data_IF_960491203583
#
_entry.id   IF_960491203583
#
_cell.length_a   1.000
_cell.length_b   1.000
_cell.length_c   1.000
_cell.angle_alpha   90.00
_cell.angle_beta   90.00
_cell.angle_gamma   90.00
#
_symmetry.space_group_name_H-M   'P 1'
#
loop_
_entity.id
_entity.type
_entity.pdbx_description
1 polymer ?
#
# COMPACT_ATOMS: atom_id res chain seq x y z
N UNK A 1 33.70 -7.23 26.78
CA UNK A 1 33.31 -8.61 26.47
C UNK A 1 32.90 -8.61 24.78
N UNK A 2 34.74 -8.58 23.72
CA UNK A 2 34.78 -9.07 22.63
C UNK A 2 33.85 -9.65 22.20
N UNK A 3 32.57 -9.15 21.77
CA UNK A 3 31.48 -9.78 21.19
C UNK A 3 31.82 -10.50 19.75
N UNK A 4 31.50 -11.33 19.46
CA UNK A 4 31.97 -12.70 18.44
C UNK A 4 31.14 -13.50 17.98
N UNK A 5 29.99 -12.97 18.35
CA UNK A 5 28.72 -13.39 17.52
C UNK A 5 28.19 -12.38 16.51
N UNK A 6 27.41 -12.91 15.58
CA UNK A 6 26.41 -12.05 15.04
C UNK A 6 25.30 -11.04 15.51
N UNK A 7 25.41 -9.72 14.97
CA UNK A 7 24.68 -8.86 15.81
C UNK A 7 23.16 -9.38 15.61
N UNK A 8 22.53 -9.33 16.64
CA UNK A 8 20.89 -9.48 16.84
C UNK A 8 19.96 -8.52 16.47
N UNK A 9 19.73 -8.45 15.72
CA UNK A 9 18.41 -7.19 15.00
C UNK A 9 16.58 -8.28 15.90
N UNK A 10 16.11 -7.25 16.54
CA UNK A 10 14.91 -7.48 16.46
C UNK A 10 13.69 -6.77 15.86
N UNK A 11 12.54 -7.09 15.33
CA UNK A 11 12.19 -6.77 14.45
C UNK A 11 10.61 -6.41 14.51
N UNK A 12 10.05 -5.50 14.80
CA UNK A 12 8.70 -5.48 15.37
C UNK A 12 7.91 -4.97 13.95
N UNK A 13 6.84 -6.33 13.94
CA UNK A 13 5.79 -6.31 12.73
C UNK A 13 6.48 -7.25 11.83
N UNK A 14 5.49 -8.11 11.82
CA UNK A 14 5.33 -9.23 10.77
C UNK A 14 5.11 -8.82 9.29
N UNK A 15 4.83 -7.46 9.19
CA UNK A 15 4.43 -7.29 7.54
C UNK A 15 5.61 -6.99 6.31
N UNK A 16 5.20 -6.85 5.19
CA UNK A 16 6.26 -7.10 4.14
C UNK A 16 7.61 -6.51 4.60
N UNK A 17 7.66 -5.66 4.80
CA UNK A 17 8.83 -4.62 5.46
C UNK A 17 9.54 -5.53 6.47
N UNK A 18 8.82 -6.27 7.54
CA UNK A 18 9.85 -6.85 8.42
C UNK A 18 10.64 -7.67 7.93
N UNK A 19 9.78 -8.78 7.37
CA UNK A 19 10.02 -9.89 6.32
C UNK A 19 11.12 -9.75 5.47
N UNK A 20 11.14 -8.30 4.93
CA UNK A 20 11.92 -8.27 3.31
C UNK A 20 13.26 -7.79 4.49
N UNK A 21 13.17 -7.21 5.70
CA UNK A 21 14.37 -6.71 6.08
C UNK A 21 14.86 -7.99 7.04
N UNK A 22 13.94 -8.74 7.76
CA UNK A 22 14.52 -9.99 8.33
C UNK A 22 15.25 -11.34 7.16
N UNK A 23 14.88 -10.88 5.59
CA UNK A 23 15.95 -12.21 4.39
C UNK A 23 16.82 -11.55 4.34
N UNK A 24 16.93 -9.90 4.13
CA UNK A 24 17.84 -8.88 3.89
C UNK A 24 19.10 -9.12 4.96
N UNK A 25 18.93 -9.19 6.46
CA UNK A 25 19.65 -9.12 7.13
C UNK A 25 20.45 -10.37 7.20
N UNK A 26 19.71 -11.55 7.44
CA UNK A 26 20.07 -12.95 7.51
C UNK A 26 21.05 -13.16 6.21
N UNK A 27 20.68 -12.83 4.99
CA UNK A 27 21.42 -13.24 3.93
C UNK A 27 23.35 -12.17 4.00
N UNK A 28 23.02 -11.41 5.09
CA UNK A 28 24.35 -10.85 5.70
C UNK A 28 24.86 -10.94 7.02
N UNK A 29 24.42 -12.63 7.03
CA UNK A 29 24.79 -12.98 8.65
C UNK A 29 24.60 -12.72 9.76
N UNK A 30 23.15 -11.58 9.84
CA UNK A 30 23.11 -11.22 11.27
C UNK A 30 21.80 -12.18 11.81
N UNK A 31 21.88 -12.43 13.12
CA UNK A 31 20.70 -12.86 13.74
C UNK A 31 19.54 -12.04 13.89
N UNK A 32 18.59 -12.68 13.99
CA UNK A 32 16.66 -12.09 13.54
C UNK A 32 15.82 -12.40 14.72
N UNK A 33 15.20 -11.77 14.90
CA UNK A 33 14.02 -12.32 15.74
C UNK A 33 12.96 -11.33 15.21
N UNK A 34 11.77 -11.68 14.71
CA UNK A 34 10.53 -10.94 14.14
C UNK A 34 9.53 -11.67 15.12
N UNK A 35 8.83 -10.22 15.70
CA UNK A 35 8.01 -10.61 16.46
C UNK A 35 6.61 -9.42 16.05
N UNK A 36 5.44 -10.65 15.96
CA UNK A 36 4.12 -10.30 15.01
C UNK A 36 2.86 -10.23 16.45
N UNK A 37 2.06 -9.42 16.45
CA UNK A 37 1.23 -8.89 17.94
C UNK A 37 0.07 -9.91 17.19
N UNK A 38 -0.43 -9.90 16.13
CA UNK A 38 -1.14 -10.78 15.63
C UNK A 38 -1.11 -12.32 15.54
N UNK A 39 -1.89 -13.17 15.31
CA UNK A 39 -1.84 -14.31 14.86
C UNK A 39 -1.46 -14.79 13.86
N UNK A 40 -1.55 -13.73 12.68
CA UNK A 40 -1.03 -13.95 10.99
C UNK A 40 -0.16 -12.86 10.41
N UNK A 41 0.66 -13.26 9.72
CA UNK A 41 1.63 -12.64 9.00
C UNK A 41 1.11 -12.41 7.55
N UNK A 42 1.74 -10.59 7.24
CA UNK A 42 1.40 -10.58 5.96
C UNK A 42 1.15 -8.92 6.36
N UNK A 43 0.87 -8.29 7.25
CA UNK A 43 0.15 -6.93 8.07
C UNK A 43 -1.29 -7.18 6.94
N UNK A 44 -0.76 -5.63 6.05
CA UNK A 44 -1.78 -5.15 5.22
C UNK A 44 -1.90 -5.72 3.81
N UNK A 45 -1.34 -7.40 3.69
CA UNK A 45 -1.31 -8.25 2.69
C UNK A 45 -1.82 -9.28 3.13
N UNK A 46 -2.47 -9.15 3.86
CA UNK A 46 -3.16 -10.46 5.13
C UNK A 46 -4.06 -11.02 3.67
N UNK A 47 -5.13 -12.03 4.47
CA UNK A 47 -5.55 -12.96 3.21
C UNK A 47 -6.81 -13.74 4.03
N UNK A 48 -7.92 -13.76 3.36
CA UNK A 48 -8.50 -14.94 3.11
C UNK A 48 -8.73 -16.16 2.66
N UNK A 49 -9.08 -17.00 3.37
CA UNK A 49 -9.15 -18.14 2.45
C UNK A 49 -10.65 -18.04 1.63
N UNK A 50 -10.13 -18.90 0.64
CA UNK A 50 -11.32 -19.22 -0.73
C UNK A 50 -11.27 -20.37 -1.08
N UNK A 51 -11.81 -21.28 -1.73
CA UNK A 51 -12.13 -22.70 -2.24
C UNK A 51 -10.86 -23.41 -3.02
N UNK A 52 -10.16 -21.96 -3.45
CA UNK A 52 -8.61 -22.41 -3.94
C UNK A 52 -7.60 -21.00 -3.85
N UNK A 53 -7.11 -20.42 -4.39
CA UNK A 53 -6.11 -19.45 -4.17
C UNK A 53 -6.58 -18.03 -3.03
N UNK A 54 -5.83 -18.22 -1.64
CA UNK A 54 -6.27 -16.83 -0.95
C UNK A 54 -6.81 -15.72 -1.63
N UNK A 55 -6.81 -14.88 -1.19
CA UNK A 55 -7.58 -13.52 -1.29
C UNK A 55 -7.40 -12.47 -0.29
N UNK A 56 -6.35 -11.66 -1.20
CA UNK A 56 -6.15 -9.90 -0.34
C UNK A 56 -7.49 -9.71 0.94
N UNK A 57 -7.02 -9.03 1.93
CA UNK A 57 -8.13 -8.38 2.40
C UNK A 57 -8.84 -7.03 1.71
N UNK A 58 -7.27 -6.21 1.21
CA UNK A 58 -7.22 -5.17 1.05
C UNK A 58 -6.94 -5.64 -0.74
N UNK A 59 -7.65 -4.98 -1.67
CA UNK A 59 -6.43 -5.26 -3.06
C UNK A 59 -5.55 -4.73 -3.38
N UNK A 60 -4.74 -5.91 -4.39
CA UNK A 60 -3.26 -5.34 -4.33
C UNK A 60 -3.15 -5.65 -5.95
N UNK A 61 -2.18 -5.27 -6.45
CA UNK A 61 -1.63 -5.36 -7.59
C UNK A 61 -0.39 -4.96 -7.73
N UNK A 62 0.61 -5.36 -9.07
CA UNK A 62 1.76 -4.39 -8.95
C UNK A 62 1.95 -3.63 -10.39
N UNK A 63 3.05 -2.64 -10.40
CA UNK A 63 3.20 -1.49 -11.54
C UNK A 63 4.79 -2.36 -12.32
N UNK A 64 5.07 -2.70 -13.29
CA UNK A 64 6.14 -3.37 -13.90
C UNK A 64 7.32 -2.15 -13.26
N UNK A 65 7.14 -0.99 -12.84
CA UNK A 65 7.86 0.01 -12.40
C UNK A 65 8.18 -0.36 -11.17
N UNK A 66 7.82 -1.12 -10.17
CA UNK A 66 8.21 -1.50 -8.92
C UNK A 66 9.03 -2.80 -9.26
N UNK A 67 10.61 -2.36 -9.14
CA UNK A 67 11.60 -3.22 -9.81
C UNK A 67 12.03 -4.03 -8.61
N UNK A 68 11.81 -3.23 -7.21
CA UNK A 68 12.22 -4.29 -5.94
C UNK A 68 11.42 -5.58 -5.65
N UNK A 69 10.37 -5.50 -6.01
CA UNK A 69 9.41 -6.47 -5.78
C UNK A 69 9.39 -7.34 -6.47
N UNK A 70 9.75 -6.97 -7.92
CA UNK A 70 10.26 -8.38 -9.03
C UNK A 70 11.45 -8.97 -8.70
N UNK A 71 12.24 -8.07 -8.54
CA UNK A 71 13.87 -8.80 -8.36
C UNK A 71 13.75 -9.42 -6.83
N UNK A 72 12.87 -9.57 -6.06
CA UNK A 72 13.09 -9.64 -4.81
C UNK A 72 12.44 -11.32 -5.26
N UNK A 73 11.25 -11.22 -5.72
CA UNK A 73 10.40 -12.74 -6.50
C UNK A 73 11.36 -13.44 -7.45
N UNK A 74 12.06 -12.72 -7.90
CA UNK A 74 12.86 -13.73 -8.81
C UNK A 74 14.05 -14.46 -8.22
N UNK A 75 14.54 -13.86 -6.98
CA UNK A 75 15.32 -14.38 -6.06
C UNK A 75 14.64 -15.58 -4.98
N UNK A 76 13.53 -15.57 -4.32
CA UNK A 76 12.70 -16.25 -3.90
C UNK A 76 12.04 -17.30 -5.23
N UNK A 77 12.79 -17.29 -7.00
CA UNK A 77 12.26 -18.40 -7.30
C UNK A 77 10.96 -18.55 -8.01
N UNK A 78 10.43 -17.14 -7.27
CA UNK A 78 8.26 -17.02 -7.71
C UNK A 78 8.86 -15.96 -9.18
N UNK A 79 9.71 -15.51 -9.54
CA UNK A 79 9.72 -15.03 -11.05
C UNK A 79 8.34 -16.21 -12.06
N UNK A 80 8.67 -17.24 -12.43
CA UNK A 80 7.61 -18.15 -12.76
C UNK A 80 5.96 -17.62 -12.75
N UNK A 81 6.15 -17.50 -11.22
CA UNK A 81 4.70 -17.23 -11.08
C UNK A 81 4.42 -15.76 -10.59
N UNK A 82 4.89 -14.93 -11.10
CA UNK A 82 4.14 -13.71 -11.77
C UNK A 82 4.17 -13.26 -12.96
N UNK A 83 2.86 -13.25 -12.97
CA UNK A 83 2.13 -12.96 -14.04
C UNK A 83 1.94 -11.29 -14.80
N UNK A 84 1.85 -10.88 -15.59
CA UNK A 84 1.47 -9.42 -15.98
C UNK A 84 0.24 -9.88 -16.95
N UNK A 85 -0.81 -9.27 -16.74
CA UNK A 85 -2.42 -9.21 -17.11
C UNK A 85 -3.16 -8.11 -16.90
N UNK A 86 -3.46 -7.92 -17.87
CA UNK A 86 -4.16 -6.69 -18.36
C UNK A 86 -5.77 -6.39 -17.31
N UNK A 87 -5.53 -5.15 -16.62
CA UNK A 87 -6.76 -4.61 -16.08
C UNK A 87 -7.82 -3.38 -16.55
N UNK A 88 -8.66 -3.72 -16.97
CA UNK A 88 -9.60 -3.08 -17.62
C UNK A 88 -10.56 -2.03 -16.20
N UNK A 89 -10.24 -0.74 -16.93
CA UNK A 89 -10.33 0.52 -15.91
C UNK A 89 -12.33 1.14 -16.46
N UNK A 90 -13.19 1.42 -15.88
CA UNK A 90 -14.60 2.18 -16.08
C UNK A 90 -14.23 3.47 -15.09
N UNK A 91 -15.43 4.02 -15.22
CA UNK A 91 -15.76 5.14 -14.57
C UNK A 91 -17.22 5.18 -14.75
N UNK A 92 -17.80 4.54 -13.59
CA UNK A 92 -19.22 4.96 -13.02
C UNK A 92 -20.00 6.45 -13.18
N UNK A 93 -21.26 7.09 -14.20
CA UNK A 93 -21.29 8.31 -13.71
C UNK A 93 -22.89 8.40 -14.56
N UNK A 94 -23.67 9.24 -14.27
CA UNK A 94 -25.30 9.28 -14.78
C UNK A 94 -25.56 7.96 -14.98
N UNK A 95 -25.99 7.20 -13.99
CA UNK A 95 -26.05 5.75 -13.86
C UNK A 95 -25.22 4.40 -15.21
N UNK A 96 -24.76 5.18 -15.91
CA UNK A 96 -23.75 4.31 -17.27
C UNK A 96 -22.47 3.93 -16.58
N UNK A 97 -21.67 2.85 -17.30
CA UNK A 97 -20.19 2.41 -16.97
C UNK A 97 -19.76 2.69 -18.72
N UNK A 98 -18.66 3.43 -18.48
CA UNK A 98 -17.85 4.27 -19.80
C UNK A 98 -16.35 3.20 -18.83
N UNK A 99 -16.02 2.64 -20.02
CA UNK A 99 -14.47 2.19 -19.94
C UNK A 99 -13.94 3.21 -20.59
N UNK A 100 -12.42 3.39 -19.81
CA UNK A 100 -11.06 4.67 -20.13
C UNK A 100 -10.31 3.84 -20.59
N UNK A 101 -10.07 2.69 -21.25
CA UNK A 101 -8.55 1.82 -21.01
C UNK A 101 -7.76 2.09 -22.62
N UNK A 102 -8.74 2.77 -23.76
CA UNK A 102 -8.45 2.81 -24.61
C UNK A 102 -8.50 4.34 -25.17
N UNK A 103 -7.73 4.91 -26.37
CA UNK A 103 -7.56 6.42 -26.66
C UNK A 103 -8.97 6.64 -27.21
N UNK A 104 -9.67 5.34 -28.09
CA UNK A 104 -11.17 5.40 -28.57
C UNK A 104 -12.08 5.43 -27.45
N UNK A 105 -12.02 5.12 -26.23
CA UNK A 105 -12.98 4.68 -25.02
C UNK A 105 -12.74 5.97 -24.68
N UNK A 106 -11.68 6.89 -24.32
CA UNK A 106 -11.78 7.98 -23.75
C UNK A 106 -12.52 9.17 -24.87
N UNK A 107 -11.76 9.06 -26.15
CA UNK A 107 -12.52 10.16 -27.21
C UNK A 107 -14.13 9.49 -27.05
N UNK A 108 -14.83 8.78 -26.72
CA UNK A 108 -16.33 8.45 -26.39
C UNK A 108 -16.71 8.54 -25.14
N UNK A 109 -16.20 8.95 -24.46
CA UNK A 109 -16.93 9.71 -22.80
C UNK A 109 -17.59 10.70 -23.50
N UNK A 110 -18.54 10.75 -22.60
CA UNK A 110 -19.44 12.32 -22.50
C UNK A 110 -19.67 13.22 -22.06
N UNK A 111 -18.60 12.91 -21.14
CA UNK A 111 -18.41 14.30 -19.77
C UNK A 111 -17.13 15.06 -19.80
N UNK A 112 -16.37 14.95 -21.04
CA UNK A 112 -15.65 15.71 -21.66
C UNK A 112 -15.66 16.33 -23.26
N UNK A 113 -15.26 17.58 -22.55
CA UNK A 113 -14.57 17.61 -24.30
C UNK A 113 -13.62 17.62 -25.18
N UNK A 114 -13.34 17.81 -26.30
CA UNK A 114 -12.24 17.19 -27.24
C UNK A 114 -11.18 18.03 -26.53
N UNK A 115 -11.43 19.51 -25.83
CA UNK A 115 -10.05 20.17 -25.12
C UNK A 115 -9.55 19.39 -24.00
N UNK A 116 -10.90 18.73 -23.25
CA UNK A 116 -10.23 18.37 -22.11
C UNK A 116 -9.42 16.86 -22.39
N UNK A 117 -9.75 16.29 -23.57
CA UNK A 117 -8.94 14.77 -23.87
C UNK A 117 -7.95 15.42 -23.85
N UNK A 118 -7.71 16.35 -24.97
CA UNK A 118 -6.21 16.50 -25.45
C UNK A 118 -5.42 16.96 -24.15
N UNK A 119 -6.35 18.07 -23.11
CA UNK A 119 -6.00 18.20 -22.36
C UNK A 119 -5.19 17.20 -20.52
N UNK A 120 -6.01 16.33 -20.96
CA UNK A 120 -5.46 15.20 -19.97
C UNK A 120 -4.56 14.21 -20.72
N UNK A 121 -4.84 14.18 -22.13
CA UNK A 121 -3.88 12.96 -23.06
C UNK A 121 -2.34 13.81 -22.94
N UNK A 122 -2.33 15.03 -22.56
CA UNK A 122 -1.11 15.83 -22.74
C UNK A 122 -0.85 15.50 -21.03
N UNK A 123 -0.71 15.88 -19.77
CA UNK A 123 -0.86 15.43 -18.87
C UNK A 123 -0.51 14.45 -18.15
N UNK A 124 -1.18 13.16 -18.86
CA UNK A 124 -1.02 11.75 -18.99
C UNK A 124 0.47 11.53 -19.80
N UNK A 125 0.99 12.40 -20.75
CA UNK A 125 2.28 12.03 -21.45
C UNK A 125 3.41 13.17 -20.14
N UNK A 126 2.92 13.30 -19.65
CA UNK A 126 4.28 14.33 -19.50
C UNK A 126 4.20 15.78 -19.84
N UNK A 127 3.41 16.12 -20.80
CA UNK A 127 3.30 16.93 -21.62
C UNK A 127 2.63 18.82 -21.13
N UNK A 128 3.38 19.80 -21.09
CA UNK A 128 2.44 21.08 -20.06
C UNK A 128 2.25 21.71 -21.43
N UNK A 129 1.26 22.03 -22.00
CA UNK A 129 0.68 22.46 -22.98
C UNK A 129 0.10 24.33 -22.59
N UNK A 130 0.75 24.64 -21.32
CA UNK A 130 0.40 25.84 -20.67
C UNK A 130 1.33 27.05 -21.63
N UNK A 131 2.48 26.59 -21.99
CA UNK A 131 3.05 28.07 -22.84
C UNK A 131 3.18 28.02 -24.36
N UNK A 132 3.59 28.78 -24.62
CA UNK A 132 3.01 28.82 -26.71
C UNK A 132 4.14 27.32 -27.01
N UNK A 133 4.99 26.87 -26.22
CA UNK A 133 5.44 25.99 -26.13
C UNK A 133 5.47 24.95 -25.78
N UNK A 134 5.51 23.47 -26.13
CA UNK A 134 4.71 22.49 -25.15
C UNK A 134 6.72 21.93 -24.43
N UNK A 135 6.25 21.86 -23.23
CA UNK A 135 7.55 21.58 -21.95
C UNK A 135 7.24 19.89 -22.06
N UNK A 136 8.19 19.29 -21.89
CA UNK A 136 8.57 17.59 -22.10
C UNK A 136 8.82 17.24 -20.31
N UNK A 137 9.99 18.43 -19.80
CA UNK A 137 10.38 18.37 -18.77
C UNK A 137 10.03 19.01 -16.97
N UNK A 138 8.49 19.62 -17.55
CA UNK A 138 7.92 19.92 -16.40
C UNK A 138 7.87 19.19 -15.25
N UNK A 139 7.20 18.21 -15.63
CA UNK A 139 7.30 16.91 -14.49
C UNK A 139 7.57 15.90 -13.97
N UNK A 140 9.27 15.90 -14.69
CA UNK A 140 10.05 15.59 -14.53
C UNK A 140 10.48 14.84 -12.82
N UNK A 141 10.60 15.99 -11.99
CA UNK A 141 10.49 15.83 -11.02
C UNK A 141 9.19 16.37 -10.39
N UNK A 142 8.62 15.47 -9.52
CA UNK A 142 7.27 15.27 -8.62
C UNK A 142 7.16 16.15 -7.35
N UNK A 143 8.53 16.00 -6.57
CA UNK A 143 8.55 16.77 -6.01
C UNK A 143 8.74 18.07 -5.62
N UNK A 144 9.09 18.98 -6.71
CA UNK A 144 8.89 20.45 -6.98
C UNK A 144 7.08 20.45 -7.16
N UNK A 145 5.96 19.51 -7.39
CA UNK A 145 5.06 19.97 -6.71
C UNK A 145 4.36 19.25 -5.81
N UNK A 146 5.30 19.59 -4.67
CA UNK A 146 4.81 18.59 -3.22
C UNK A 146 4.38 20.02 -2.25
N UNK A 147 4.27 21.10 -2.65
CA UNK A 147 3.47 22.51 -1.83
C UNK A 147 2.38 22.83 -2.16
N UNK A 148 2.14 21.97 -4.03
CA UNK A 148 1.18 22.81 -4.72
C UNK A 148 -0.20 21.76 -4.52
N UNK A 149 -1.17 22.49 -4.24
CA UNK A 149 -2.65 21.53 -3.80
C UNK A 149 -3.07 20.93 -5.18
N UNK A 150 -3.62 19.67 -4.71
CA UNK A 150 -3.71 19.03 -6.37
C UNK A 150 -4.59 19.76 -7.27
N UNK A 151 -5.54 20.51 -6.52
CA UNK A 151 -7.05 21.07 -7.46
C UNK A 151 -6.24 21.83 -8.23
N UNK A 152 -5.31 23.11 -7.44
CA UNK A 152 -4.59 24.18 -8.12
C UNK A 152 -4.16 23.30 -9.24
N UNK A 153 -3.23 22.66 -9.02
CA UNK A 153 -2.59 21.92 -10.09
C UNK A 153 -3.40 21.89 -11.18
N UNK A 154 -4.41 20.97 -10.99
CA UNK A 154 -5.92 20.71 -12.08
C UNK A 154 -6.21 21.48 -12.43
N UNK A 155 -6.63 22.53 -12.38
CA UNK A 155 -7.29 24.12 -12.73
C UNK A 155 -6.05 24.52 -13.91
N UNK A 156 -4.70 24.99 -13.01
CA UNK A 156 -3.30 25.46 -14.58
C UNK A 156 -3.10 24.22 -15.44
N UNK A 157 -3.02 23.02 -15.13
CA UNK A 157 -2.29 22.34 -16.32
C UNK A 157 -3.17 21.92 -17.13
N UNK A 158 -4.67 21.59 -16.79
CA UNK A 158 -6.20 20.92 -17.06
C UNK A 158 -7.00 21.77 -17.65
N UNK A 159 -7.92 21.45 -17.05
CA UNK A 159 -9.04 22.22 -17.43
C UNK A 159 -9.68 22.37 -16.28
N UNK A 160 -11.04 23.62 -15.75
CA UNK A 160 -11.92 23.05 -15.10
C UNK A 160 -12.96 22.03 -14.93
N UNK A 161 -13.13 21.98 -16.71
CA UNK A 161 -14.35 20.59 -16.95
C UNK A 161 -13.21 18.64 -16.30
N UNK A 162 -11.80 18.42 -16.45
CA UNK A 162 -11.68 17.52 -15.95
C UNK A 162 -11.10 17.73 -14.84
N UNK A 163 -11.29 18.71 -13.78
CA UNK A 163 -11.07 18.75 -12.53
C UNK A 163 -12.66 18.17 -11.92
N UNK A 164 -13.91 19.02 -12.34
CA UNK A 164 -15.13 18.67 -11.91
C UNK A 164 -15.56 17.37 -12.14
N UNK A 165 -15.38 16.97 -13.74
CA UNK A 165 -15.87 15.94 -14.03
C UNK A 165 -15.43 14.27 -13.85
N UNK A 166 -13.46 14.62 -13.44
CA UNK A 166 -13.00 13.30 -13.02
C UNK A 166 -12.62 13.28 -12.20
N UNK A 167 -11.73 13.95 -12.42
CA UNK A 167 -10.48 14.45 -10.96
C UNK A 167 -11.39 14.59 -9.22
N UNK A 168 -12.17 15.12 -9.49
CA UNK A 168 -12.73 15.49 -8.18
C UNK A 168 -13.83 14.84 -7.21
N UNK A 169 -14.35 13.92 -8.33
CA UNK A 169 -14.77 12.62 -7.80
C UNK A 169 -13.88 11.64 -7.16
N UNK A 170 -12.78 11.36 -7.86
CA UNK A 170 -12.11 10.35 -7.85
C UNK A 170 -11.21 10.92 -6.66
N UNK A 171 -11.04 12.32 -6.40
CA UNK A 171 -10.28 12.61 -4.85
C UNK A 171 -11.41 12.65 -3.75
N UNK A 172 -12.96 13.05 -4.18
CA UNK A 172 -13.09 12.55 -3.00
C UNK A 172 -13.71 11.16 -2.52
N UNK A 173 -13.34 10.24 -3.25
CA UNK A 173 -13.89 9.08 -2.99
C UNK A 173 -12.06 8.31 -2.37
N UNK A 174 -11.36 9.20 -2.80
CA UNK A 174 -10.20 8.73 -2.13
C UNK A 174 -9.49 9.59 -0.99
N UNK A 175 -10.14 10.50 -0.44
CA UNK A 175 -9.61 11.82 0.45
C UNK A 175 -10.68 11.66 1.39
N UNK A 176 -12.01 12.02 0.80
CA UNK A 176 -13.13 12.73 1.29
C UNK A 176 -13.05 13.95 1.65
N UNK A 177 -13.44 14.40 3.00
CA UNK A 177 -12.71 15.94 3.24
C UNK A 177 -11.95 16.32 3.28
N UNK A 178 -10.54 15.80 3.13
CA UNK A 178 -9.30 16.06 3.16
C UNK A 178 -8.59 16.27 1.65
N UNK A 179 -9.45 16.08 0.88
CA UNK A 179 -9.16 16.43 -0.65
C UNK A 179 -8.49 17.84 -0.69
N UNK A 180 -8.87 19.01 -0.32
CA UNK A 180 -8.31 19.94 -0.35
C UNK A 180 -6.70 19.80 0.02
N UNK A 181 -6.60 19.32 0.83
CA UNK A 181 -5.08 18.73 2.16
C UNK A 181 -4.25 18.67 0.72
N UNK A 182 -4.49 17.81 -0.46
CA UNK A 182 -3.45 16.79 -0.83
C UNK A 182 -2.62 17.91 -1.49
N UNK A 183 -1.36 17.12 -1.73
CA UNK A 183 -0.33 17.62 -3.02
C UNK A 183 -0.68 16.72 -4.25
N UNK A 184 -0.13 17.71 -5.19
CA UNK A 184 -0.06 17.43 -6.47
C UNK A 184 0.87 16.42 -6.95
N UNK A 185 2.29 16.20 -6.38
CA UNK A 185 3.16 15.60 -6.37
C UNK A 185 2.34 13.87 -5.91
N UNK A 186 1.78 14.10 -5.42
CA UNK A 186 0.96 12.73 -5.44
C UNK A 186 0.10 12.02 -6.78
N UNK A 187 -0.87 13.19 -7.01
CA UNK A 187 -1.27 12.76 -8.28
C UNK A 187 -0.64 12.90 -9.47
N UNK A 188 0.99 13.39 -9.72
CA UNK A 188 1.66 13.31 -10.67
C UNK A 188 2.38 11.87 -10.34
N UNK A 189 2.43 11.53 -8.82
CA UNK A 189 3.49 9.90 -8.61
C UNK A 189 2.45 9.16 -9.14
N UNK A 190 1.07 8.72 -9.06
CA UNK A 190 0.21 8.34 -9.35
C UNK A 190 -0.45 7.88 -11.28
N UNK A 191 0.25 9.15 -11.86
CA UNK A 191 0.48 9.13 -12.61
C UNK A 191 1.42 8.17 -13.65
N UNK A 192 2.41 8.63 -12.60
CA UNK A 192 4.18 7.98 -13.48
C UNK A 192 3.89 6.09 -12.99
N UNK A 193 2.99 5.66 -12.01
CA UNK A 193 2.35 4.55 -11.15
C UNK A 193 2.10 4.32 -12.08
N UNK A 194 1.18 4.83 -12.75
CA UNK A 194 -0.01 3.84 -13.44
C UNK A 194 0.78 3.92 -15.11
N UNK A 195 1.76 4.77 -15.57
CA UNK A 195 2.18 4.37 -16.90
C UNK A 195 2.64 3.64 -17.96
N UNK A 196 2.32 2.42 -17.25
CA UNK A 196 2.65 1.43 -18.06
C UNK A 196 1.31 0.76 -18.71
N UNK A 197 0.79 1.27 -19.54
CA UNK A 197 -0.27 0.83 -20.68
C UNK A 197 -0.12 0.34 -21.91
N UNK A 198 -0.82 -1.00 -22.32
CA UNK A 198 -0.93 -0.88 -23.90
C UNK A 198 -2.17 -0.52 -24.31
N UNK A 199 -1.77 0.36 -25.60
CA UNK A 199 -2.45 1.00 -26.00
C UNK A 199 -4.13 0.52 -26.61
N UNK A 200 -4.24 -0.40 -27.00
CA UNK A 200 -5.12 -1.30 -27.42
C UNK A 200 -5.84 -2.08 -25.81
N UNK A 201 -5.30 -2.24 -25.17
CA UNK A 201 -5.95 -3.08 -24.36
C UNK A 201 -6.44 -2.63 -22.75
N UNK A 202 -5.22 -1.44 -22.30
CA UNK A 202 -5.64 -1.03 -20.83
C UNK A 202 -4.31 -0.84 -20.35
N UNK A 203 -4.51 -1.22 -19.06
CA UNK A 203 -3.55 -0.84 -17.93
C UNK A 203 -3.06 -2.67 -17.56
N UNK A 204 -1.36 -2.77 -17.67
CA UNK A 204 -0.58 -4.22 -17.66
C UNK A 204 -0.19 -4.00 -16.14
N UNK A 205 -0.65 -4.90 -14.80
CA UNK A 205 -0.61 -5.11 -13.75
C UNK A 205 -0.23 -6.50 -13.50
N UNK A 206 0.43 -6.21 -12.30
CA UNK A 206 1.26 -8.22 -11.81
C UNK A 206 0.23 -8.68 -10.95
N UNK A 207 0.47 -9.66 -11.01
CA UNK A 207 -0.31 -10.46 -9.88
C UNK A 207 0.70 -11.88 -10.05
N UNK A 208 0.67 -12.55 -8.53
CA UNK A 208 1.51 -14.02 -8.67
C UNK A 208 0.23 -14.98 -8.79
N UNK A 209 0.46 -15.90 -9.35
CA UNK A 209 -0.34 -17.36 -9.44
C UNK A 209 -0.16 -18.14 -8.08
N UNK A 210 -1.88 -17.83 -7.19
CA UNK A 210 -1.64 -18.00 -5.92
C UNK A 210 -1.42 -16.76 -4.79
N UNK A 211 -1.87 -15.61 -5.46
CA UNK A 211 -2.09 -13.92 -4.85
C UNK A 211 -0.63 -13.92 -4.07
N UNK A 212 -0.86 -12.75 -3.40
CA UNK A 212 0.68 -12.33 -2.44
C UNK A 212 0.66 -13.14 -1.29
N UNK A 213 0.36 -13.56 -0.86
CA UNK A 213 0.52 -14.85 0.51
C UNK A 213 1.83 -16.09 -0.20
N UNK A 214 1.60 -15.98 -1.53
CA UNK A 214 3.01 -16.65 -2.13
C UNK A 214 4.18 -15.89 -2.00
N UNK A 215 4.51 -14.91 -1.77
CA UNK A 215 5.81 -14.06 -1.53
C UNK A 215 5.87 -14.38 -0.10
N UNK A 216 4.78 -13.92 0.46
CA UNK A 216 4.88 -13.94 1.84
C UNK A 216 5.66 -15.19 2.37
N UNK A 217 5.00 -16.43 2.21
CA UNK A 217 5.32 -17.94 2.20
C UNK A 217 6.65 -18.01 1.69
N UNK A 218 6.76 -17.78 0.96
CA UNK A 218 8.53 -18.08 0.37
C UNK A 218 9.56 -17.38 1.16
N UNK A 219 9.39 -15.97 1.70
CA UNK A 219 10.27 -15.23 2.53
C UNK A 219 10.22 -16.11 4.18
N UNK A 220 9.06 -16.01 4.04
CA UNK A 220 8.49 -17.48 6.24
C UNK A 220 9.67 -18.19 5.68
N UNK A 221 9.56 -18.98 4.40
CA UNK A 221 10.51 -20.48 4.11
C UNK A 221 11.85 -20.36 4.22
N UNK A 222 12.65 -18.87 3.50
CA UNK A 222 13.56 -18.43 2.94
C UNK A 222 14.25 -18.08 4.77
N UNK A 223 13.63 -16.93 5.55
CA UNK A 223 13.79 -16.71 6.77
C UNK A 223 13.75 -17.69 7.87
N UNK A 224 12.79 -18.85 7.82
CA UNK A 224 12.53 -19.90 8.84
C UNK A 224 11.79 -19.25 9.57
N UNK A 225 10.85 -20.37 9.81
CA UNK A 225 9.67 -20.02 10.84
C UNK A 225 9.98 -19.72 12.09
N UNK A 226 10.79 -20.58 11.83
CA UNK A 226 11.20 -20.36 14.10
C UNK A 226 12.19 -18.68 14.44
N UNK A 227 11.96 -18.24 13.54
CA UNK A 227 12.55 -16.80 13.45
C UNK A 227 11.54 -15.67 13.50
N UNK A 228 10.20 -16.35 13.72
CA UNK A 228 9.23 -14.90 13.44
C UNK A 228 8.49 -15.66 14.96
N UNK A 229 7.80 -14.91 16.09
CA UNK A 229 6.88 -15.20 16.28
C UNK A 229 5.65 -14.46 16.62
N UNK A 230 4.62 -14.79 16.35
CA UNK A 230 3.16 -14.55 16.29
C UNK A 230 2.54 -14.37 17.59
N UNK A 231 1.48 -13.42 17.76
CA UNK A 231 0.85 -13.61 19.21
C UNK A 231 1.37 -12.74 20.19
N UNK A 232 2.50 -12.30 19.76
CA UNK A 232 3.62 -11.35 20.59
C UNK A 232 3.79 -9.92 20.09
N UNK A 233 3.74 -9.36 21.37
CA UNK A 233 3.41 -8.11 20.98
C UNK A 233 4.61 -7.21 22.12
N UNK A 234 5.57 -6.44 20.76
CA UNK A 234 6.23 -5.83 21.55
C UNK A 234 5.75 -4.69 22.23
N UNK A 235 6.36 -4.11 23.35
CA UNK A 235 5.53 -3.19 24.62
C UNK A 235 6.61 -2.27 24.90
N UNK A 236 7.56 -2.29 24.68
CA UNK A 236 8.72 -1.02 24.87
C UNK A 236 10.25 -1.62 24.70
N UNK A 237 11.42 -0.79 24.76
CA UNK A 237 12.47 -0.68 23.49
C UNK A 237 13.64 -0.19 24.70
N UNK A 238 13.81 -0.90 25.54
CA UNK A 238 14.47 -0.19 26.45
C UNK A 238 16.14 0.27 25.70
N UNK A 239 16.85 0.89 26.54
CA UNK A 239 17.75 1.50 26.04
C UNK A 239 19.33 1.12 27.13
N UNK A 240 19.99 1.11 26.96
CA UNK A 240 21.52 1.08 28.00
C UNK A 240 22.39 2.03 27.18
N UNK A 241 23.03 3.18 28.29
CA UNK A 241 23.76 4.06 27.71
C UNK A 241 23.84 4.82 26.61
N UNK A 242 22.31 4.73 26.26
CA UNK A 242 21.77 5.66 24.50
C UNK A 242 21.61 4.94 23.81
N UNK A 243 22.18 3.06 23.56
CA UNK A 243 22.20 2.38 22.62
C UNK A 243 21.01 1.15 23.21
N UNK A 244 20.42 0.67 22.11
CA UNK A 244 18.99 -0.68 22.22
C UNK A 244 20.40 -1.67 22.89
N UNK A 245 18.97 -2.16 24.07
CA UNK A 245 20.02 -3.36 24.65
C UNK A 245 18.79 -4.59 24.69
N UNK A 246 17.36 -4.36 24.72
CA UNK A 246 16.61 -5.50 24.66
C UNK A 246 15.19 -5.11 24.43
N UNK A 247 14.16 -5.65 23.69
CA UNK A 247 13.16 -5.72 23.63
C UNK A 247 12.42 -6.05 24.77
N UNK A 248 10.99 -5.64 25.24
CA UNK A 248 9.88 -6.15 25.73
C UNK A 248 8.91 -6.67 25.23
N UNK A 249 8.37 -8.13 25.28
CA UNK A 249 7.69 -9.09 24.31
C UNK A 249 6.46 -9.42 25.60
N UNK A 250 4.95 -8.75 24.82
CA UNK A 250 3.96 -9.74 25.96
C UNK A 250 3.39 -11.27 24.82
N UNK A 251 3.30 -11.78 25.48
CA UNK A 251 3.00 -13.04 24.42
C UNK A 251 2.34 -14.07 25.54
N UNK A 252 0.92 -14.44 25.32
CA UNK A 252 -0.10 -15.37 26.12
C UNK A 252 -0.13 -14.86 27.83
N UNK A 253 -0.24 -13.43 27.96
CA UNK A 253 0.11 -12.18 28.94
C UNK A 253 1.35 -13.11 30.04
N UNK A 254 2.21 -13.08 29.54
CA UNK A 254 3.94 -12.91 29.89
C UNK A 254 4.57 -12.41 29.09
N UNK A 255 5.63 -11.63 30.25
CA UNK A 255 6.23 -10.46 29.68
C UNK A 255 7.52 -11.31 29.78
N UNK A 256 8.42 -11.52 28.74
CA UNK A 256 10.18 -11.78 28.37
C UNK A 256 10.86 -10.27 27.68
N UNK A 257 11.90 -10.56 28.14
CA UNK A 257 12.93 -9.91 27.45
C UNK A 257 13.81 -10.43 26.66
N UNK A 258 14.17 -9.54 25.39
CA UNK A 258 15.17 -10.53 24.96
C UNK A 258 16.59 -9.25 23.93
N UNK A 259 17.62 -9.85 24.37
CA UNK A 259 18.76 -8.79 24.17
C UNK A 259 18.80 -8.64 22.75
N UNK A 260 18.78 -7.76 22.25
CA UNK A 260 18.73 -7.69 20.69
C UNK A 260 20.03 -6.17 20.51
N UNK A 261 20.82 -6.02 19.59
CA UNK A 261 21.79 -4.65 19.13
C UNK A 261 21.04 -3.64 18.72
N UNK A 262 20.16 -3.62 17.66
CA UNK A 262 19.34 -3.01 16.89
C UNK A 262 18.03 -3.42 16.84
N UNK A 263 16.61 -2.46 16.66
CA UNK A 263 15.97 -2.58 16.80
C UNK A 263 14.62 -1.85 15.17
N UNK A 264 14.32 -2.55 14.81
CA UNK A 264 13.81 -2.14 13.62
C UNK A 264 12.19 -2.43 13.51
N UNK A 265 11.27 -0.81 14.05
CA UNK A 265 10.41 -0.73 13.89
C UNK A 265 9.39 -0.81 12.54
N UNK A 266 9.03 -1.68 12.14
CA UNK A 266 8.32 -2.16 10.84
C UNK A 266 6.35 -1.87 11.19
N UNK A 267 6.25 -1.74 11.79
CA UNK A 267 4.93 -1.44 12.28
C UNK A 267 4.01 -0.09 12.11
N UNK A 268 2.95 0.50 12.00
CA UNK A 268 2.63 1.57 12.19
C UNK A 268 3.09 2.94 13.17
N UNK A 269 3.37 3.97 12.38
CA UNK A 269 3.65 5.04 13.46
C UNK A 269 3.62 4.87 15.37
N UNK A 270 1.91 4.57 14.90
CA UNK A 270 1.48 4.69 16.57
C UNK A 270 2.42 3.90 17.29
N UNK A 271 2.67 2.68 17.14
CA UNK A 271 3.79 1.62 17.90
C UNK A 271 4.85 2.01 17.91
N UNK A 272 5.64 3.10 16.87
CA UNK A 272 7.30 4.15 17.08
C UNK A 272 6.61 4.79 18.31
N UNK A 273 5.58 5.33 17.97
CA UNK A 273 5.15 6.44 18.95
C UNK A 273 5.49 5.91 20.53
N UNK A 274 4.80 4.91 20.64
CA UNK A 274 4.32 4.25 21.84
C UNK A 274 5.49 3.70 22.72
N UNK A 275 6.45 3.15 21.43
CA UNK A 275 7.68 2.10 21.66
C UNK A 275 8.96 3.00 22.57
N UNK A 276 8.62 4.05 21.55
CA UNK A 276 10.27 5.20 21.62
C UNK A 276 10.03 6.37 21.79
N UNK A 277 8.56 6.95 22.02
CA UNK A 277 8.46 8.80 22.12
C UNK A 277 8.66 9.71 20.96
N UNK A 278 8.90 8.80 19.68
CA UNK A 278 9.17 9.57 18.36
C UNK A 278 7.95 9.70 17.93
N UNK A 279 7.41 11.23 17.70
CA UNK A 279 6.33 11.29 17.04
C UNK A 279 6.23 11.72 15.80
N UNK A 280 5.08 11.21 15.22
CA UNK A 280 4.98 10.77 13.73
C UNK A 280 3.95 12.26 12.96
N UNK A 281 4.27 13.18 12.40
CA UNK A 281 3.30 13.82 12.41
C UNK A 281 2.06 14.03 10.88
N UNK A 282 3.25 12.82 10.29
CA UNK A 282 2.24 11.86 9.28
C UNK A 282 0.77 11.82 9.45
N UNK A 283 -0.35 12.06 8.70
CA UNK A 283 -1.44 11.47 8.79
C UNK A 283 -2.23 10.27 8.20
N UNK A 284 -2.96 9.77 8.91
CA UNK A 284 -2.93 8.33 7.84
C UNK A 284 -5.02 8.26 7.91
N UNK A 285 -5.37 7.79 6.58
CA UNK A 285 -6.91 7.44 6.36
C UNK A 285 -6.71 6.33 6.80
N UNK A 286 -8.56 5.58 7.27
CA UNK A 286 -8.40 4.26 7.62
C UNK A 286 -8.82 3.97 6.37
N UNK A 287 -9.41 2.37 6.20
CA UNK A 287 -10.12 1.80 5.42
C UNK A 287 -11.25 0.93 5.80
N UNK A 288 -12.30 1.00 5.10
CA UNK A 288 -13.37 -0.43 4.99
C UNK A 288 -13.45 -0.88 4.00
N UNK A 289 -13.12 -2.63 3.63
CA UNK A 289 -13.04 -3.13 2.66
C UNK A 289 -13.60 -4.28 3.01
N UNK A 290 -14.87 -5.27 1.85
CA UNK A 290 -14.94 -5.58 1.79
C UNK A 290 -15.13 -6.73 0.35
N UNK A 291 -14.45 -8.28 0.70
CA UNK A 291 -14.79 -9.23 0.16
C UNK A 291 -16.11 -9.71 -0.21
N UNK A 292 -17.08 -9.50 -1.42
CA UNK A 292 -18.34 -10.08 -1.53
C UNK A 292 -17.83 -11.61 -3.04
N UNK A 293 -18.24 -12.29 -1.99
CA UNK A 293 -18.48 -13.73 -2.98
C UNK A 293 -19.63 -14.24 -4.29
N UNK A 294 -19.43 -13.88 -5.15
CA UNK A 294 -20.93 -14.00 -5.81
C UNK A 294 -20.76 -15.16 -7.25
N UNK A 295 -22.16 -15.77 -7.08
CA UNK A 295 -22.18 -16.53 -8.13
C UNK A 295 -22.08 -16.29 -9.97
N UNK A 296 -22.60 -14.99 -9.64
CA UNK A 296 -22.71 -14.30 -11.23
C UNK A 296 -21.79 -13.39 -11.03
N UNK A 297 -20.72 -12.80 -12.31
CA UNK A 297 -20.17 -11.66 -12.45
C UNK A 297 -21.33 -10.03 -11.89
N UNK A 298 -20.72 -9.66 -11.56
CA UNK A 298 -21.56 -8.15 -11.38
C UNK A 298 -21.07 -7.52 -12.47
N UNK A 299 -19.96 -7.15 -12.89
CA UNK A 299 -19.04 -6.35 -13.79
C UNK A 299 -18.55 -7.23 -14.99
N UNK A 300 -18.42 -6.53 -15.81
CA UNK A 300 -17.52 -7.09 -17.02
C UNK A 300 -15.75 -6.12 -16.69
N UNK A 301 -15.67 -5.61 -15.95
CA UNK A 301 -13.98 -4.67 -16.02
C UNK A 301 -13.69 -4.91 -14.66
N UNK A 302 -12.57 -4.71 -14.47
CA UNK A 302 -11.64 -5.09 -13.18
C UNK A 302 -12.21 -3.88 -11.87
N UNK A 303 -11.62 -2.83 -12.45
CA UNK A 303 -12.07 -1.29 -11.55
C UNK A 303 -13.14 -0.61 -11.97
N UNK A 304 -13.70 -0.48 -11.32
CA UNK A 304 -14.92 0.42 -11.29
C UNK A 304 -14.67 1.97 -10.09
N UNK A 305 -14.04 2.72 -10.97
CA UNK A 305 -14.53 4.48 -10.01
C UNK A 305 -15.61 4.53 -10.52
N UNK A 306 -16.18 5.20 -8.85
CA UNK A 306 -17.47 5.93 -8.73
C UNK A 306 -17.69 7.32 -8.82
N UNK A 307 -18.68 8.68 -9.85
CA UNK A 307 -19.15 9.52 -9.37
C UNK A 307 -19.94 9.45 -9.33
N UNK A 308 -21.29 8.93 -8.92
CA UNK A 308 -22.45 8.75 -8.29
C UNK A 308 -21.93 8.53 -7.20
N UNK A 309 -23.35 9.35 -6.10
CA UNK A 309 -23.37 9.26 -4.91
C UNK A 309 -23.27 7.29 -4.56
N UNK A 310 -22.47 6.85 -4.12
CA UNK A 310 -22.40 5.43 -3.72
C UNK A 310 -22.00 5.47 -2.16
N UNK A 311 -21.93 4.45 -1.56
CA UNK A 311 -21.54 4.16 -0.09
C UNK A 311 -20.25 4.15 -0.33
N UNK A 312 -19.23 3.62 -0.99
CA UNK A 312 -17.91 2.59 -1.51
C UNK A 312 -17.58 3.61 -2.38
N UNK A 313 -16.41 4.17 -2.33
CA UNK A 313 -15.50 4.74 -3.68
C UNK A 313 -15.06 4.34 -4.62
N UNK A 314 -15.11 2.66 -4.71
CA UNK A 314 -14.82 1.92 -5.94
C UNK A 314 -15.16 0.56 -5.22
N UNK A 315 -15.86 -0.26 -6.74
CA UNK A 315 -15.75 -1.69 -6.39
C UNK A 315 -14.77 -2.17 -7.66
N UNK A 316 -14.57 -3.30 -7.36
CA UNK A 316 -13.46 -4.18 -7.93
C UNK A 316 -13.43 -5.61 -8.21
N UNK A 317 -13.95 -5.81 -9.40
CA UNK A 317 -14.35 -7.64 -9.32
C UNK A 317 -12.78 -7.94 -10.13
N UNK A 318 -12.57 -8.48 -8.60
CA UNK A 318 -11.09 -8.86 -9.13
C UNK A 318 -10.62 -10.62 -10.07
N UNK A 319 -12.50 -10.93 -9.97
CA UNK A 319 -12.20 -11.74 -11.05
C UNK A 319 -12.46 -11.83 -12.51
N UNK A 320 -12.13 -10.40 -12.65
CA UNK A 320 -11.84 -10.12 -14.21
C UNK A 320 -10.97 -9.69 -14.50
N UNK A 321 -9.25 -9.65 -13.45
CA UNK A 321 -8.36 -9.58 -13.77
C UNK A 321 -7.78 -10.67 -13.63
N UNK A 322 -8.24 -11.54 -12.52
CA UNK A 322 -7.60 -13.08 -11.79
C UNK A 322 -8.55 -14.20 -12.48
N UNK A 323 -8.82 -15.35 -13.14
CA UNK A 323 -9.59 -15.80 -13.62
C UNK A 323 -10.35 -16.73 -12.21
N UNK A 324 -11.80 -16.67 -12.13
CA UNK A 324 -12.42 -16.91 -11.67
C UNK A 324 -12.28 -18.64 -11.08
N UNK A 325 -11.64 -19.48 -12.01
CA UNK A 325 -11.00 -20.84 -11.72
C UNK A 325 -10.29 -20.56 -10.43
N UNK A 326 -9.40 -19.71 -10.13
CA UNK A 326 -8.85 -19.77 -9.44
C UNK A 326 -8.84 -20.28 -8.09
N UNK A 327 -10.18 -19.14 -7.63
CA UNK A 327 -11.06 -19.01 -6.49
C UNK A 327 -12.63 -20.05 -6.50
N UNK A 328 -12.35 -21.14 -6.77
CA UNK A 328 -13.10 -22.47 -7.34
C UNK A 328 -14.77 -21.85 -8.05
N UNK A 329 -14.38 -20.67 -8.65
CA UNK A 329 -15.35 -21.02 -9.60
C UNK A 329 -16.17 -19.46 -9.32
N UNK A 330 -15.94 -18.78 -7.90
CA UNK A 330 -16.51 -17.99 -7.83
C UNK A 330 -16.17 -16.47 -8.09
N UNK A 331 -17.41 -15.71 -8.32
CA UNK A 331 -16.66 -14.39 -8.78
C UNK A 331 -16.15 -13.49 -7.29
N UNK A 332 -15.19 -12.67 -7.60
CA UNK A 332 -14.88 -11.96 -6.16
C UNK A 332 -15.13 -10.27 -6.20
N UNK A 333 -15.89 -9.73 -6.09
CA UNK A 333 -15.51 -8.09 -5.62
C UNK A 333 -15.49 -7.42 -4.69
N UNK A 334 -14.56 -6.37 -4.82
CA UNK A 334 -14.00 -5.97 -3.25
C UNK A 334 -15.39 -4.63 -3.36
N UNK A 335 -15.73 -4.65 -2.53
CA UNK A 335 -16.47 -2.93 -2.06
C UNK A 335 -15.65 -2.43 -1.12
N UNK A 336 -14.99 -1.10 -1.27
CA UNK A 336 -14.09 -0.43 -0.58
C UNK A 336 -14.00 1.37 0.04
N UNK A 337 -14.10 1.53 1.09
CA UNK A 337 -14.35 2.94 0.98
C UNK A 337 -13.16 3.74 1.96
N UNK A 338 -12.59 4.85 1.59
CA UNK A 338 -11.46 5.28 2.55
C UNK A 338 -12.16 6.18 3.76
N UNK A 339 -11.78 6.05 4.88
CA UNK A 339 -12.24 6.45 6.43
C UNK A 339 -11.49 8.03 6.62
N UNK A 340 -11.81 9.19 6.98
CA UNK A 340 -10.66 10.00 7.36
C UNK A 340 -10.98 10.24 9.05
N UNK A 341 -12.32 9.83 9.74
CA UNK A 341 -12.43 10.05 10.80
C UNK A 341 -13.17 8.70 11.60
N UNK A 342 -12.77 8.44 12.64
CA UNK A 342 -13.38 7.06 13.98
C UNK A 342 -15.09 7.66 13.81
N UNK A 343 -15.33 9.09 13.70
CA UNK A 343 -16.45 9.55 13.71
C UNK A 343 -17.35 9.42 12.76
N UNK A 344 -16.79 8.57 11.53
CA UNK A 344 -17.71 7.98 10.49
C UNK A 344 -18.56 7.37 10.31
N UNK A 345 -19.82 7.50 10.10
CA UNK A 345 -21.14 6.64 9.88
C UNK A 345 -20.68 5.27 9.70
N UNK A 346 -19.38 4.81 8.49
CA UNK A 346 -18.98 3.52 7.97
C UNK A 346 -18.45 2.97 9.20
N UNK A 347 -17.43 3.62 10.08
CA UNK A 347 -16.71 3.24 10.87
C UNK A 347 -17.24 2.48 11.64
N UNK A 348 -18.07 3.04 12.33
CA UNK A 348 -18.92 3.19 13.29
C UNK A 348 -20.19 1.56 13.30
N UNK A 349 -20.29 0.97 11.59
CA UNK A 349 -21.04 0.09 11.43
C UNK A 349 -20.41 -0.88 12.32
N UNK A 350 -21.29 -1.64 12.24
CA UNK A 350 -20.60 -3.35 12.62
C UNK A 350 -20.45 -3.84 11.18
N UNK A 351 -20.42 -5.48 11.27
CA UNK A 351 -19.94 -6.14 10.07
C UNK A 351 -21.31 -6.43 9.32
N UNK A 352 -22.47 -6.67 10.00
CA UNK A 352 -23.95 -6.47 9.27
C UNK A 352 -24.54 -5.13 8.76
N UNK A 353 -23.95 -4.13 9.43
CA UNK A 353 -24.40 -3.07 8.50
C UNK A 353 -23.76 -2.08 7.52
N UNK A 354 -22.22 -3.18 7.41
CA UNK A 354 -21.20 -2.90 6.59
C UNK A 354 -22.14 -3.13 5.00
N UNK A 355 -22.37 -4.75 5.68
CA UNK A 355 -22.91 -5.85 4.15
C UNK A 355 -24.23 -4.99 3.99
N UNK A 356 -25.03 -4.48 4.84
CA UNK A 356 -26.27 -4.17 4.15
C UNK A 356 -25.97 -2.94 3.55
N UNK A 357 -24.80 -1.73 3.85
CA UNK A 357 -25.04 -0.52 3.74
C UNK A 357 -24.04 -0.83 1.91
N UNK A 358 -23.27 -2.12 1.75
CA UNK A 358 -22.68 -2.17 0.45
C UNK A 358 -23.84 -2.55 -0.60
N UNK A 359 -24.52 -3.91 0.30
CA UNK A 359 -25.58 -4.52 -0.85
C UNK A 359 -26.93 -3.45 -1.31
N UNK A 360 -27.22 -2.73 0.10
CA UNK A 360 -28.14 -1.37 -1.38
C UNK A 360 -27.65 -0.20 -1.89
N UNK A 361 -26.32 -0.57 -1.89
CA UNK A 361 -25.38 0.77 -2.86
C UNK A 361 -25.10 -0.16 -4.14
N UNK A 362 -24.92 -1.26 -4.36
CA UNK A 362 -25.13 -2.28 -5.22
C UNK A 362 -25.82 -2.44 -6.14
N UNK A 363 -27.25 -2.51 -5.55
CA UNK A 363 -28.38 -2.55 -5.72
C UNK A 363 -29.32 -1.55 -6.70
N UNK A 364 -28.75 -0.24 -6.32
CA UNK A 364 -28.89 1.03 -6.71
C UNK A 364 -28.35 1.29 -7.82
N UNK A 365 -27.24 1.48 -8.03
CA UNK A 365 -26.11 1.04 -9.50
C UNK A 365 -26.23 0.05 -10.15
N UNK A 366 -26.70 -1.10 -9.98
CA UNK A 366 -26.66 -2.26 -10.71
C UNK A 366 -28.48 -3.02 -10.65
N UNK A 367 -29.50 -1.90 -11.21
CA UNK A 367 -31.15 -2.68 -11.06
C UNK A 367 -31.39 -4.28 -11.86
N UNK A 368 -29.87 -5.49 -12.18
CA UNK A 368 -30.02 -6.59 -12.40
C UNK A 368 -29.24 -7.35 -11.37
N UNK A 369 -28.76 -7.04 -10.51
CA UNK A 369 -27.94 -7.59 -9.24
C UNK A 369 -29.27 -8.08 -7.90
N UNK A 370 -28.96 -9.23 -8.01
CA UNK A 370 -29.85 -10.20 -6.91
C UNK A 370 -29.04 -10.52 -5.89
N UNK A 371 -29.39 -10.15 -4.73
CA UNK A 371 -28.93 -10.70 -3.54
C UNK A 371 -28.74 -12.10 -3.33
N UNK A 372 -29.37 -12.88 -4.09
CA UNK A 372 -29.38 -14.34 -3.89
C UNK A 372 -28.22 -14.91 -4.46
N UNK A 373 -27.49 -14.01 -5.50
CA UNK A 373 -25.91 -14.34 -5.72
C UNK A 373 -24.78 -14.29 -5.31
N UNK A 374 -25.24 -13.81 -3.63
CA UNK A 374 -24.03 -13.37 -3.05
C UNK A 374 -23.99 -14.75 -1.93
N UNK A 375 -22.89 -15.15 -1.90
CA UNK A 375 -22.19 -16.45 -1.35
C UNK A 375 -21.95 -16.62 -0.07
N UNK A 376 -21.35 -14.97 0.15
CA UNK A 376 -20.15 -14.64 1.27
C UNK A 376 -19.94 -13.46 1.61
N UNK A 377 -19.99 -12.42 2.21
CA UNK A 377 -18.73 -11.43 2.72
C UNK A 377 -18.37 -11.28 3.63
N UNK A 378 -16.67 -10.71 3.38
CA UNK A 378 -16.12 -10.86 4.64
C UNK A 378 -15.33 -9.27 4.64
N UNK A 379 -15.60 -8.66 6.01
CA UNK A 379 -15.62 -7.23 5.71
C UNK A 379 -13.65 -6.79 6.86
N UNK A 380 -12.88 -6.45 6.54
CA UNK A 380 -11.67 -6.01 6.89
C UNK A 380 -11.73 -4.40 6.87
N UNK A 381 -10.75 -4.26 8.49
CA UNK A 381 -10.82 -2.68 8.75
C UNK A 381 -9.93 -2.53 8.88
N UNK A 382 -9.08 -1.58 8.66
CA UNK A 382 -7.76 -0.39 9.16
C UNK A 382 -7.86 0.75 9.34
N UNK A 383 -7.61 1.29 10.74
CA UNK A 383 -7.67 2.84 10.85
C UNK A 383 -6.27 3.37 10.58
N UNK A 384 -5.54 2.91 9.85
CA UNK A 384 -4.14 3.30 8.83
C UNK A 384 -3.64 2.68 7.82
N UNK A 385 -4.67 2.90 6.80
CA UNK A 385 -4.41 2.25 5.42
C UNK A 385 -3.38 2.89 4.49
N UNK A 386 -3.96 4.16 4.45
CA UNK A 386 -3.01 4.81 3.93
C UNK A 386 -2.60 6.04 4.35
N UNK A 387 -1.64 6.89 4.15
CA UNK A 387 -1.16 8.04 4.24
C UNK A 387 -1.84 8.74 3.89
N UNK A 388 -1.78 10.58 4.58
CA UNK A 388 -2.85 11.36 3.46
C UNK A 388 -1.37 12.56 2.72
N UNK A 389 -1.24 12.25 1.49
CA UNK A 389 -0.32 12.80 1.00
C UNK A 389 -0.55 14.64 1.06
N UNK A 390 -0.16 14.89 2.03
CA UNK A 390 -0.86 16.68 2.10
C UNK A 390 0.99 17.15 1.83
N UNK A 391 0.35 18.43 1.85
CA UNK A 391 1.32 19.76 1.18
C UNK A 391 2.58 19.99 2.36
N UNK A 392 3.91 19.89 2.07
CA UNK A 392 4.95 19.64 3.15
C UNK A 392 5.24 18.16 3.77
N UNK A 393 4.39 17.05 2.98
CA UNK A 393 4.35 15.84 3.64
C UNK A 393 6.44 15.26 3.71
N UNK A 394 7.53 15.61 3.10
CA UNK A 394 8.31 14.72 2.93
C UNK A 394 9.38 15.62 4.02
N UNK A 395 8.84 16.48 4.49
CA UNK A 395 9.15 17.39 6.07
C UNK A 395 9.25 16.40 6.94
N UNK A 396 7.61 15.82 7.04
CA UNK A 396 7.12 14.84 8.19
C UNK A 396 7.50 13.50 7.86
N UNK A 397 8.15 12.79 6.92
CA UNK A 397 8.70 11.35 6.13
C UNK A 397 9.55 11.13 7.88
N UNK A 398 9.15 10.27 8.31
CA UNK A 398 10.05 9.56 9.74
C UNK A 398 11.42 9.26 8.65
N UNK A 399 12.67 9.50 9.46
CA UNK A 399 13.59 8.50 8.78
C UNK A 399 14.33 6.67 9.25
N UNK A 400 15.00 6.73 8.42
CA UNK A 400 15.16 5.41 8.75
C UNK A 400 16.04 5.06 9.69
N UNK A 401 16.98 5.58 10.10
CA UNK A 401 17.50 6.00 11.20
C UNK A 401 17.09 6.88 11.89
N UNK A 402 17.19 6.35 13.48
CA UNK A 402 16.42 7.55 14.56
C UNK A 402 17.44 7.43 15.52
N UNK A 403 18.79 6.87 15.76
CA UNK A 403 19.93 7.09 16.57
C UNK A 403 19.77 8.26 17.02
N UNK A 404 19.56 9.57 16.75
CA UNK A 404 20.04 11.08 16.96
C UNK A 404 18.67 11.23 17.87
N UNK A 405 17.63 10.74 17.83
CA UNK A 405 16.29 11.04 18.04
C UNK A 405 15.79 10.32 19.18
N UNK A 406 15.84 9.07 18.75
CA UNK A 406 15.67 8.08 20.11
C UNK A 406 17.35 7.59 20.59
N UNK A 407 17.80 6.52 20.13
CA UNK A 407 18.88 6.30 20.68
C UNK A 407 19.81 4.85 19.39
N UNK A 408 21.20 4.85 19.50
CA UNK A 408 21.68 4.26 18.66
C UNK A 408 20.74 2.61 18.40
N UNK A 409 21.16 2.35 17.30
CA UNK A 409 20.52 0.95 16.89
C UNK A 409 18.64 0.89 16.67
N UNK A 410 17.98 1.85 16.95
CA UNK A 410 16.43 2.15 16.77
C UNK A 410 16.76 2.72 15.31
N UNK A 411 16.20 1.86 14.30
CA UNK A 411 15.24 1.98 12.91
C UNK A 411 13.89 1.66 12.72
N UNK A 412 13.69 2.47 11.85
CA UNK A 412 11.83 2.71 10.80
C UNK A 412 12.10 1.95 9.55
N UNK A 413 10.88 1.15 9.76
CA UNK A 413 10.74 0.57 8.02
C UNK A 413 9.26 1.15 7.94
N UNK A 414 8.68 1.32 8.62
CA UNK A 414 6.87 1.54 8.25
C UNK A 414 6.39 2.23 7.55
N UNK A 415 5.10 2.66 7.13
CA UNK A 415 4.46 3.31 6.58
C UNK A 415 4.49 4.83 5.66
N UNK A 416 5.05 5.54 7.15
CA UNK A 416 5.84 6.98 6.94
C UNK A 416 7.31 7.25 6.38
N UNK A 417 7.73 6.14 6.18
CA UNK A 417 9.33 6.25 5.43
C UNK A 417 9.44 6.47 4.22
N UNK A 418 10.30 7.13 4.13
CA UNK A 418 10.63 7.58 2.26
C UNK A 418 10.06 6.67 1.50
N UNK A 419 10.40 5.27 1.53
CA UNK A 419 9.64 4.53 0.21
C UNK A 419 8.82 4.45 0.06
N UNK A 420 7.38 5.16 0.79
CA UNK A 420 6.35 5.24 0.58
C UNK A 420 5.63 6.45 0.28
N UNK A 421 6.34 7.30 -0.13
CA UNK A 421 6.33 8.64 -1.09
C UNK A 421 6.16 8.21 -2.02
N UNK A 422 5.32 9.38 -3.37
CA UNK A 422 4.21 9.91 -3.27
C UNK A 422 3.15 8.91 -3.29
N UNK A 423 4.13 7.58 -3.35
CA UNK A 423 2.34 6.42 -3.03
C UNK A 423 3.11 4.96 -2.23
N UNK A 424 2.07 5.00 -1.42
CA UNK A 424 2.37 3.23 -0.47
C UNK A 424 2.74 2.14 -1.98
N UNK A 425 3.24 1.32 -1.33
CA UNK A 425 3.49 -0.02 -2.34
C UNK A 425 3.70 -1.03 -1.84
N UNK A 426 3.61 -2.07 -1.62
CA UNK A 426 4.33 -3.48 -1.15
C UNK A 426 5.47 -3.44 -1.68
N UNK A 427 6.11 -3.21 -2.77
CA UNK A 427 7.32 -2.20 -3.51
C UNK A 427 8.21 -1.63 -2.16
N UNK A 428 7.46 -0.60 -2.02
CA UNK A 428 8.11 0.76 -0.96
C UNK A 428 8.24 -0.10 0.21
N UNK A 429 7.48 -1.10 0.59
CA UNK A 429 7.67 -1.56 1.85
C UNK A 429 9.02 -2.18 2.09
N UNK A 430 9.58 -3.03 1.08
CA UNK A 430 10.77 -3.80 0.63
C UNK A 430 11.75 -2.94 0.75
N UNK A 431 11.88 -2.44 0.16
CA UNK A 431 12.45 -0.84 -0.18
C UNK A 431 13.18 -0.70 1.25
N UNK A 432 11.95 0.03 2.28
CA UNK A 432 12.05 0.16 3.44
C UNK A 432 12.74 -0.75 4.40
N UNK A 433 12.45 -1.48 4.58
CA UNK A 433 12.71 -2.77 4.84
C UNK A 433 14.61 -3.19 4.90
N UNK A 434 14.61 -3.16 3.76
CA UNK A 434 16.32 -3.25 2.79
C UNK A 434 17.07 -1.89 3.34
N UNK A 435 16.42 -0.64 3.03
CA UNK A 435 17.45 0.83 4.07
C UNK A 435 17.64 0.65 5.18
N UNK A 436 16.93 0.00 5.93
CA UNK A 436 17.35 -0.23 7.43
C UNK A 436 18.12 -1.54 7.86
N UNK A 437 18.34 -2.39 6.83
CA UNK A 437 19.12 -3.45 6.81
C UNK A 437 20.35 -2.96 6.48
N UNK A 438 20.61 -2.37 5.53
CA UNK A 438 21.82 -1.83 4.53
C UNK A 438 22.26 -0.81 6.11
N UNK A 439 21.71 0.12 6.78
CA UNK A 439 21.71 0.84 7.48
C UNK A 439 22.92 0.24 8.79
N UNK A 440 22.49 -0.74 9.15
CA UNK A 440 22.72 -1.67 10.21
C UNK A 440 24.20 -2.23 9.65
N UNK A 441 24.09 -2.29 8.78
CA UNK A 441 25.16 -3.31 8.26
C UNK A 441 26.54 -2.47 7.85
N UNK A 442 26.00 -0.80 7.36
CA UNK A 442 27.04 -0.08 7.27
C UNK A 442 27.58 0.40 9.08
N UNK A 443 26.80 0.41 9.81
CA UNK A 443 27.16 0.67 11.39
C UNK A 443 27.90 -0.35 12.50
N UNK A 444 27.76 -1.59 11.38
CA UNK A 444 28.97 -2.98 12.15
C UNK A 444 30.04 -2.85 11.67
N UNK A 445 30.15 -2.14 9.95
CA UNK A 445 31.46 -2.43 9.67
C UNK A 445 32.27 -1.50 10.01
N UNK A 446 31.78 -0.35 10.47
CA UNK A 446 32.15 0.95 11.05
C UNK A 446 32.56 0.50 12.62
N UNK A 447 32.45 -0.11 13.37
CA UNK A 447 32.83 -0.79 14.47
C UNK A 447 34.26 -0.78 14.30
N UNK A 448 35.33 -0.41 14.96
CA UNK A 448 36.64 -0.53 15.35
C UNK A 448 36.87 -2.17 15.69
N UNK A 449 37.31 -3.12 14.46
CA UNK A 449 37.92 -4.00 15.03
C UNK A 449 39.18 -4.45 16.26
N UNK A 450 38.70 -4.27 17.22
CA UNK A 450 39.42 -4.40 18.31
C UNK A 450 40.40 -5.26 18.13
N UNK A 451 41.72 -4.63 17.59
CA UNK A 451 42.91 -5.78 17.65
C UNK A 451 43.99 -5.24 16.68
N UNK A 452 44.97 -4.78 17.47
CA UNK A 452 45.99 -4.93 17.41
C UNK A 452 47.15 -4.02 18.42
N UNK A 453 47.11 -4.55 20.02
CA UNK A 453 48.16 -3.99 20.68
C UNK A 453 49.24 -4.42 20.32
N UNK A 454 50.75 -3.88 20.16
CA UNK A 454 51.80 -4.20 20.37
C UNK A 454 52.32 -3.68 21.70
#
# INVERSE_FOLDING_TARGET
>A
MTRTDADTVGIVGGGIAGLAAAYRLQNRGHDVQVFEASDSIGGLAATYETAGDPIEKFYHHLSKSEHTIVELASELGLGPDLEWRVGENAYYVDGDVHPLDTPLEILAYPHMSLYDKVRLAALTKEIDLRGPIPRLDTYEDIEAFEEVPVKEFLLEHTTRGIYENFFEPLLDAKFGSRKEEVSAAWLLGRVKFRGERDLRRGEILGYFDGGFARLIDALIGTIGRETITTGASVTDVELSDGRVDRLVVERDGNETRHEVDSVIVAAMPNVLEELTGYECDIEFQGTVCSVVSLEESLMDTYWLNIADEAPFGALLEHTNFVPRSRYGGEHLLYAASYIQSPEEDLWKMDDAEVEETWLSGIESLFPEFDRENVNWIRTARNPRSAPVYERGYLDMVVPYDLSSAVGEGVYYAGMASRAQYPERSLNGAIEAGYACADLIERADRRQPIAGYAE
#
